data_IF_614852637314
#
_entry.id   IF_614852637314
#
_cell.length_a   1.000
_cell.length_b   1.000
_cell.length_c   1.000
_cell.angle_alpha   90.00
_cell.angle_beta   90.00
_cell.angle_gamma   90.00
#
_symmetry.space_group_name_H-M   'P 1'
#
loop_
_entity.id
_entity.type
_entity.pdbx_description
1 polymer ?
#
# COMPACT_ATOMS: atom_id res chain seq x y z
N UNK A 1 0.84 -5.56 5.79
CA UNK A 1 -0.48 -5.55 5.86
C UNK A 1 -1.44 -6.82 5.92
N UNK A 2 -0.78 -7.93 7.03
CA UNK A 2 -1.88 -9.11 6.70
C UNK A 2 -2.94 -9.83 7.24
N UNK A 3 -3.52 -8.37 8.09
CA UNK A 3 -4.57 -8.23 8.38
C UNK A 3 -5.58 -8.03 6.84
N UNK A 4 -5.25 -7.55 6.32
CA UNK A 4 -6.12 -7.06 4.68
C UNK A 4 -5.95 -8.05 4.09
N UNK A 5 -5.07 -8.31 3.90
CA UNK A 5 -4.43 -9.53 3.55
C UNK A 5 -5.26 -11.24 3.29
N UNK A 6 -5.46 -11.49 5.06
CA UNK A 6 -6.13 -12.63 5.63
C UNK A 6 -7.47 -12.18 5.43
N UNK A 7 -8.25 -11.12 5.30
CA UNK A 7 -9.47 -10.58 4.77
C UNK A 7 -9.95 -11.03 3.36
N UNK A 8 -8.94 -10.68 2.62
CA UNK A 8 -8.73 -10.36 0.93
C UNK A 8 -9.12 -12.27 0.56
N UNK A 9 -8.07 -13.05 1.13
CA UNK A 9 -8.13 -14.09 1.11
C UNK A 9 -9.09 -14.95 1.19
N UNK A 10 -9.67 -14.73 2.09
CA UNK A 10 -11.00 -15.25 2.59
C UNK A 10 -12.12 -14.92 1.99
N UNK A 11 -12.19 -13.76 1.65
CA UNK A 11 -13.06 -12.86 0.82
C UNK A 11 -12.98 -13.60 -0.52
N UNK A 12 -11.95 -13.92 -1.05
CA UNK A 12 -11.86 -14.24 -2.39
C UNK A 12 -11.97 -16.08 -2.40
N UNK A 13 -11.94 -17.09 -1.30
CA UNK A 13 -12.52 -18.55 -1.05
C UNK A 13 -13.95 -18.05 -1.47
N UNK A 14 -15.03 -17.20 -0.76
CA UNK A 14 -16.09 -16.87 -0.58
C UNK A 14 -16.53 -16.67 -1.96
N UNK A 15 -16.11 -15.71 -2.67
CA UNK A 15 -16.36 -15.49 -4.31
C UNK A 15 -16.37 -17.12 -5.45
N UNK A 16 -15.10 -17.49 -4.65
CA UNK A 16 -14.59 -18.56 -5.88
C UNK A 16 -15.99 -19.62 -5.90
N UNK A 17 -16.59 -19.72 -4.40
CA UNK A 17 -17.74 -20.97 -4.67
C UNK A 17 -18.82 -20.16 -5.85
N UNK A 18 -18.89 -19.41 -6.33
CA UNK A 18 -20.56 -19.23 -7.19
C UNK A 18 -19.35 -18.43 -8.29
N UNK A 19 -18.17 -18.35 -8.23
CA UNK A 19 -17.80 -17.00 -9.75
C UNK A 19 -16.02 -17.78 -9.80
N UNK A 20 -15.64 -17.81 -11.06
CA UNK A 20 -14.62 -18.36 -11.63
C UNK A 20 -13.68 -16.73 -12.13
N UNK A 21 -14.41 -15.70 -12.10
CA UNK A 21 -14.02 -14.50 -12.38
C UNK A 21 -14.59 -13.36 -12.03
N UNK A 22 -13.77 -12.55 -11.15
CA UNK A 22 -14.44 -11.14 -10.57
C UNK A 22 -13.90 -9.83 -11.35
N UNK A 23 -14.48 -8.60 -11.21
CA UNK A 23 -13.67 -7.41 -11.50
C UNK A 23 -14.20 -7.07 -10.41
N UNK A 24 -12.63 -6.42 -10.11
CA UNK A 24 -12.35 -5.37 -9.26
C UNK A 24 -11.83 -3.93 -9.45
N UNK A 25 -12.12 -2.72 -8.60
CA UNK A 25 -12.10 -1.41 -8.25
C UNK A 25 -10.78 -0.77 -8.29
N UNK A 26 -9.40 -2.35 -7.97
CA UNK A 26 -8.15 -1.72 -7.93
C UNK A 26 -7.77 -0.65 -9.23
N UNK A 27 -6.23 0.03 -8.96
CA UNK A 27 -5.97 0.75 -9.60
C UNK A 27 -6.34 2.08 -10.11
N UNK A 28 -7.73 2.48 -9.94
CA UNK A 28 -8.22 3.56 -9.42
C UNK A 28 -7.81 4.81 -8.62
N UNK A 29 -7.61 4.44 -7.53
CA UNK A 29 -6.83 5.51 -6.98
C UNK A 29 -5.25 5.60 -7.33
N UNK A 30 -4.76 4.89 -7.97
CA UNK A 30 -3.38 5.40 -8.42
C UNK A 30 -3.46 6.10 -10.07
N UNK A 31 -4.41 6.01 -11.05
CA UNK A 31 -4.45 6.60 -11.41
C UNK A 31 -5.80 7.54 -11.72
N UNK A 32 -6.03 8.02 -10.91
CA UNK A 32 -6.98 8.91 -10.54
C UNK A 32 -6.42 10.13 -9.34
N UNK A 33 -5.20 9.70 -8.46
CA UNK A 33 -5.03 10.73 -7.68
C UNK A 33 -6.06 10.17 -6.49
N UNK A 34 -6.65 8.93 -6.21
CA UNK A 34 -7.38 8.86 -5.11
C UNK A 34 -6.69 8.90 -3.62
N UNK A 35 -5.15 8.59 -3.43
CA UNK A 35 -4.49 8.50 -2.44
C UNK A 35 -4.62 9.85 -1.16
N UNK A 36 -4.41 9.84 -0.14
CA UNK A 36 -4.16 11.55 0.63
C UNK A 36 -2.67 11.82 0.13
N UNK A 37 -1.89 11.07 -0.10
CA UNK A 37 -0.41 11.42 -0.33
C UNK A 37 -0.60 12.00 -1.84
N UNK A 38 -1.44 12.32 -2.44
CA UNK A 38 -1.75 13.38 -4.00
C UNK A 38 -2.24 14.50 -3.01
N UNK A 39 -2.90 14.83 -2.16
CA UNK A 39 -3.76 15.75 -1.22
C UNK A 39 -2.88 16.82 -0.18
N UNK A 40 -1.81 15.97 0.43
CA UNK A 40 -1.36 16.28 2.19
C UNK A 40 -0.04 17.26 1.13
N UNK A 41 0.43 18.38 1.70
CA UNK A 41 1.36 18.87 1.35
C UNK A 41 2.91 18.45 1.74
N UNK A 42 2.45 17.51 3.09
CA UNK A 42 3.68 16.95 3.41
C UNK A 42 4.57 16.08 2.52
N UNK A 43 3.40 15.26 2.12
CA UNK A 43 3.58 14.20 0.73
C UNK A 43 4.17 14.49 -0.27
N UNK A 44 3.34 15.78 -0.77
CA UNK A 44 3.60 16.38 -2.11
C UNK A 44 5.49 17.09 -2.08
N UNK A 45 5.32 18.05 -0.89
CA UNK A 45 6.70 17.78 -0.99
C UNK A 45 7.84 17.33 -0.40
N UNK A 46 7.98 15.49 0.20
CA UNK A 46 8.47 14.74 0.48
C UNK A 46 10.14 14.45 -1.03
N UNK A 47 10.86 14.36 -0.85
CA UNK A 47 11.95 13.93 -1.73
C UNK A 47 12.51 12.52 -1.31
N UNK A 48 11.57 11.44 -1.32
CA UNK A 48 11.12 10.14 -0.96
C UNK A 48 9.99 9.75 -1.52
N UNK A 49 9.35 8.02 -1.76
CA UNK A 49 8.25 7.56 -1.46
C UNK A 49 7.35 8.07 -0.62
N UNK A 50 6.00 8.98 -1.06
CA UNK A 50 5.08 9.37 -0.10
C UNK A 50 4.45 9.11 0.95
N UNK A 51 4.39 7.75 0.23
CA UNK A 51 3.92 6.14 1.32
C UNK A 51 4.47 5.94 2.50
N UNK A 52 5.88 5.90 2.19
CA UNK A 52 7.18 5.51 3.17
C UNK A 52 7.78 6.51 3.74
N UNK A 53 7.22 7.46 4.40
CA UNK A 53 7.95 8.90 4.80
C UNK A 53 9.43 8.08 5.17
N UNK A 54 8.66 7.88 6.25
CA UNK A 54 9.97 6.94 7.82
C UNK A 54 9.46 5.67 7.53
N UNK A 55 11.41 5.08 7.57
CA UNK A 55 11.93 3.46 7.63
C UNK A 55 12.16 2.97 8.77
N UNK A 56 11.78 3.88 9.89
CA UNK A 56 12.12 3.40 10.93
C UNK A 56 11.49 2.11 11.91
N UNK A 57 9.95 2.42 12.06
CA UNK A 57 9.26 1.17 12.28
C UNK A 57 9.22 -0.24 11.47
N UNK A 58 10.14 -0.15 10.49
CA UNK A 58 10.41 -1.37 9.62
C UNK A 58 12.21 -1.66 10.50
N UNK A 59 13.08 -0.70 11.23
CA UNK A 59 13.96 -1.69 11.43
C UNK A 59 13.62 -2.15 12.91
N UNK A 60 12.38 -1.45 13.46
CA UNK A 60 12.22 -1.78 15.58
C UNK A 60 12.90 -2.95 15.33
N UNK A 61 12.62 -4.84 14.64
CA UNK A 61 12.81 -5.45 15.08
C UNK A 61 14.19 -5.94 15.02
N UNK A 62 14.71 -5.30 13.97
CA UNK A 62 16.08 -5.82 13.41
C UNK A 62 17.63 -5.66 14.24
N UNK A 63 18.23 -6.53 14.49
CA UNK A 63 20.01 -6.59 14.47
C UNK A 63 20.57 -4.90 14.40
N UNK A 64 21.56 -4.54 14.78
CA UNK A 64 21.66 -3.03 14.28
C UNK A 64 22.87 -3.41 13.16
N UNK A 65 23.48 -4.75 13.47
CA UNK A 65 24.10 -4.94 12.82
C UNK A 65 24.27 -5.41 10.82
N UNK A 66 22.87 -6.38 10.79
CA UNK A 66 21.48 -6.35 9.67
C UNK A 66 21.23 -4.59 9.35
N UNK A 67 21.03 -4.14 10.46
CA UNK A 67 20.14 -2.76 9.84
C UNK A 67 21.74 -2.36 9.16
N UNK A 68 22.56 -2.15 9.37
CA UNK A 68 23.79 -1.30 8.85
C UNK A 68 24.43 -2.17 7.65
N UNK A 69 24.32 -3.59 7.98
CA UNK A 69 24.86 -4.20 6.22
C UNK A 69 23.50 -4.16 5.29
N UNK A 70 22.05 -3.91 5.65
CA UNK A 70 21.09 -3.80 4.32
C UNK A 70 21.14 -2.17 4.00
N UNK A 71 21.86 -1.15 4.80
CA UNK A 71 21.84 0.57 3.42
C UNK A 71 20.40 0.34 3.74
N UNK A 72 19.75 0.52 4.04
CA UNK A 72 17.93 0.25 4.17
C UNK A 72 17.83 1.77 2.98
N UNK A 73 18.38 3.10 3.95
CA UNK A 73 17.81 4.57 3.58
C UNK A 73 18.54 4.55 2.64
N UNK A 74 19.86 4.20 2.42
CA UNK A 74 20.60 4.91 0.52
C UNK A 74 19.84 3.89 -0.51
N UNK A 75 19.75 2.92 -0.02
CA UNK A 75 18.54 1.68 -1.11
C UNK A 75 17.76 2.49 -1.64
N UNK A 76 16.75 2.98 -0.49
CA UNK A 76 15.60 3.99 -0.57
C UNK A 76 15.37 4.79 -1.48
N UNK A 77 16.55 5.64 -1.40
CA UNK A 77 16.85 7.05 -1.56
C UNK A 77 17.18 6.72 -2.94
N UNK A 78 18.36 6.03 -3.48
CA UNK A 78 18.73 5.73 -4.64
C UNK A 78 17.57 5.18 -5.67
N UNK A 79 16.62 4.09 -5.36
CA UNK A 79 15.44 3.80 -6.12
C UNK A 79 14.70 4.94 -6.20
N UNK A 80 14.72 5.68 -5.21
CA UNK A 80 13.52 6.94 -5.05
C UNK A 80 13.86 7.83 -6.51
N UNK A 81 15.53 8.45 -6.75
CA UNK A 81 15.94 9.03 -7.25
C UNK A 81 15.87 8.52 -8.49
N UNK A 82 16.25 7.15 -8.76
CA UNK A 82 16.06 6.31 -10.18
C UNK A 82 14.67 6.62 -10.78
N UNK A 83 13.61 6.30 -10.25
CA UNK A 83 12.43 6.19 -10.46
C UNK A 83 12.24 7.61 -10.71
N UNK A 84 12.01 8.77 -10.27
CA UNK A 84 11.49 10.19 -10.55
C UNK A 84 12.59 10.48 -11.91
N UNK A 85 13.98 10.22 -11.97
CA UNK A 85 14.34 10.76 -13.35
C UNK A 85 13.86 9.91 -14.40
N UNK A 86 13.56 8.78 -14.18
CA UNK A 86 12.89 7.87 -15.29
C UNK A 86 11.09 8.36 -15.51
N UNK A 87 10.65 9.65 -15.07
CA UNK A 87 9.38 10.05 -15.13
C UNK A 87 9.30 10.48 -16.70
N UNK A 88 8.13 10.10 -17.20
CA UNK A 88 7.63 10.57 -18.50
C UNK A 88 7.50 11.91 -18.34
N UNK A 89 7.53 12.90 -19.17
CA UNK A 89 7.63 14.64 -18.57
C UNK A 89 7.01 15.00 -19.74
N UNK A 90 5.90 16.05 -19.56
CA UNK A 90 5.61 16.97 -20.68
C UNK A 90 6.27 18.21 -20.90
N UNK A 91 6.21 18.29 -21.96
CA UNK A 91 7.01 19.62 -22.12
C UNK A 91 6.57 21.05 -21.44
N UNK A 92 5.11 21.07 -21.24
CA UNK A 92 4.77 21.77 -20.78
C UNK A 92 4.04 22.12 -19.69
N UNK A 93 4.73 20.91 -19.09
CA UNK A 93 4.35 20.84 -17.61
C UNK A 93 4.79 22.30 -16.71
N UNK A 94 3.71 22.77 -15.62
CA UNK A 94 4.50 23.68 -15.01
C UNK A 94 5.47 22.46 -13.35
N UNK A 95 5.77 22.98 -12.56
CA UNK A 95 6.26 22.62 -11.27
C UNK A 95 5.67 21.64 -10.71
N UNK A 96 4.33 21.85 -10.58
CA UNK A 96 3.41 21.80 -9.74
C UNK A 96 3.13 19.92 -10.40
N UNK A 97 2.37 20.58 -11.95
CA UNK A 97 2.06 19.50 -12.78
C UNK A 97 3.24 18.11 -13.19
N UNK A 98 4.66 19.10 -12.93
CA UNK A 98 5.58 17.50 -13.05
C UNK A 98 6.10 16.62 -11.89
N UNK A 99 5.34 17.38 -10.35
CA UNK A 99 5.57 16.94 -8.96
C UNK A 99 3.88 15.99 -8.94
N UNK A 100 3.46 15.91 -9.47
CA UNK A 100 2.41 15.28 -9.83
C UNK A 100 2.33 14.08 -10.44
N UNK A 101 2.90 14.16 -11.48
CA UNK A 101 3.63 13.01 -12.68
C UNK A 101 4.31 12.38 -11.84
N UNK A 102 5.17 12.85 -11.57
CA UNK A 102 6.18 12.32 -10.48
C UNK A 102 5.44 11.29 -9.42
N UNK A 103 4.71 11.95 -8.83
CA UNK A 103 4.10 11.42 -7.65
C UNK A 103 3.19 9.71 -8.08
N UNK A 104 2.33 10.32 -9.51
CA UNK A 104 1.88 8.94 -10.04
C UNK A 104 2.30 8.28 -10.86
N UNK A 105 3.78 8.48 -11.39
CA UNK A 105 5.11 7.66 -12.25
C UNK A 105 5.04 6.48 -10.61
N UNK A 106 5.84 7.44 -9.62
CA UNK A 106 5.46 6.45 -8.19
C UNK A 106 4.83 5.30 -7.74
N UNK A 107 3.35 5.89 -8.36
CA UNK A 107 2.67 4.87 -7.69
C UNK A 107 2.50 3.91 -8.76
N UNK A 108 2.27 4.43 -10.07
CA UNK A 108 2.22 2.85 -10.97
C UNK A 108 3.99 1.69 -11.30
N UNK A 109 4.57 2.55 -10.55
CA UNK A 109 5.87 1.66 -10.97
C UNK A 109 6.33 0.67 -10.01
N UNK A 110 5.42 1.36 -8.59
CA UNK A 110 5.82 0.72 -7.28
C UNK A 110 4.47 0.15 -6.69
N UNK A 111 3.96 1.08 -6.31
CA UNK A 111 2.57 0.94 -5.48
C UNK A 111 1.71 0.15 -6.01
N UNK A 112 1.28 0.25 -7.68
CA UNK A 112 0.02 -0.77 -8.06
C UNK A 112 0.49 -1.62 -8.18
N UNK A 113 1.77 -1.83 -8.42
CA UNK A 113 2.21 -3.61 -8.89
C UNK A 113 2.01 -4.44 -7.15
N UNK A 114 2.20 -3.69 -6.64
CA UNK A 114 2.00 -4.60 -4.75
C UNK A 114 0.42 -4.75 -4.81
N UNK A 115 -0.11 -3.87 -5.30
CA UNK A 115 -1.27 -3.95 -5.03
C UNK A 115 -2.16 -5.29 -6.39
N UNK A 116 -1.39 -5.16 -7.47
CA UNK A 116 -1.85 -6.16 -7.84
C UNK A 116 -1.12 -7.68 -7.91
N UNK A 117 0.11 -7.48 -7.49
CA UNK A 117 0.68 -8.81 -6.97
C UNK A 117 -0.34 -9.34 -6.10
N UNK A 118 -0.68 -8.93 -4.81
CA UNK A 118 -1.28 -9.00 -3.65
C UNK A 118 -2.67 -9.67 -4.18
N UNK A 119 -3.67 -8.89 -5.13
CA UNK A 119 -4.61 -9.23 -5.66
C UNK A 119 -4.58 -10.57 -6.23
N UNK A 120 -3.75 -10.73 -6.90
CA UNK A 120 -3.36 -12.01 -8.20
C UNK A 120 -3.46 -13.43 -6.59
N UNK A 121 -2.18 -13.00 -6.34
CA UNK A 121 -1.36 -14.22 -5.31
C UNK A 121 -3.10 -14.82 -4.55
N UNK A 122 -3.44 -13.72 -4.10
CA UNK A 122 -5.03 -14.27 -2.85
C UNK A 122 -5.87 -14.71 -3.62
N UNK A 123 -6.38 -14.20 -4.38
CA UNK A 123 -7.59 -14.47 -5.38
C UNK A 123 -7.26 -15.80 -6.31
N UNK A 124 -5.82 -15.79 -6.81
CA UNK A 124 -5.70 -17.00 -7.41
C UNK A 124 -5.72 -18.57 -6.42
N UNK A 125 -4.78 -18.72 -5.09
CA UNK A 125 -4.54 -19.16 -4.31
C UNK A 125 -6.40 -19.93 -4.32
N UNK A 126 -7.60 -19.40 -4.23
CA UNK A 126 -8.83 -19.44 -4.26
C UNK A 126 -9.32 -19.69 -5.44
N UNK A 127 -8.52 -19.84 -7.04
CA UNK A 127 -9.26 -20.51 -8.05
C UNK A 127 -10.20 -19.37 -8.42
N UNK A 128 -10.34 -17.99 -8.22
CA UNK A 128 -10.52 -16.32 -8.65
C UNK A 128 -9.72 -15.82 -9.16
N UNK A 129 -10.12 -15.60 -10.73
CA UNK A 129 -9.01 -14.78 -11.57
C UNK A 129 -10.26 -13.53 -11.34
N UNK A 130 -9.02 -12.67 -10.20
CA UNK A 130 -9.40 -11.20 -10.13
C UNK A 130 -9.23 -10.38 -11.56
N UNK A 131 -9.88 -9.72 -12.88
CA UNK A 131 -9.15 -8.72 -13.70
C UNK A 131 -9.40 -7.29 -13.08
N UNK A 132 -8.62 -6.52 -13.45
CA UNK A 132 -8.85 -4.98 -12.52
C UNK A 132 -8.97 -3.97 -14.22
N UNK A 133 -9.76 -3.93 -14.56
CA UNK A 133 -10.06 -2.70 -15.76
C UNK A 133 -9.43 -1.54 -15.62
N UNK A 134 -9.18 -0.73 -14.16
CA UNK A 134 -8.33 0.36 -14.17
C UNK A 134 -6.67 0.04 -14.52
N UNK A 135 -6.36 -1.32 -14.77
CA UNK A 135 -5.06 -1.38 -15.04
C UNK A 135 -4.71 -1.37 -16.42
N UNK A 136 -5.58 -1.47 -17.20
CA UNK A 136 -5.68 -1.21 -18.64
C UNK A 136 -4.80 0.07 -18.89
N UNK A 137 -3.68 -0.54 -19.48
CA UNK A 137 -2.59 0.48 -20.37
C UNK A 137 -3.12 1.92 -21.06
N UNK A 138 -4.44 1.61 -21.72
CA UNK A 138 -4.77 2.57 -23.03
C UNK A 138 -5.36 3.39 -21.72
N UNK A 139 -6.36 3.19 -21.25
CA UNK A 139 -7.12 3.71 -20.14
C UNK A 139 -5.89 4.94 -18.99
N UNK A 140 -4.68 3.77 -18.37
CA UNK A 140 -3.91 4.95 -18.26
C UNK A 140 -2.59 5.96 -18.77
N UNK A 141 -2.80 5.26 -19.96
CA UNK A 141 -1.84 5.98 -21.05
C UNK A 141 -2.98 7.45 -21.51
N UNK A 142 -3.82 7.27 -21.55
CA UNK A 142 -5.07 8.35 -21.61
C UNK A 142 -4.81 9.21 -20.62
N UNK A 143 -5.08 9.00 -19.28
CA UNK A 143 -4.73 9.35 -18.38
C UNK A 143 -3.97 10.11 -17.61
N UNK A 144 -2.58 9.65 -18.11
CA UNK A 144 -1.58 10.08 -17.97
C UNK A 144 -1.36 11.32 -18.73
N UNK A 145 -2.15 11.95 -19.63
CA UNK A 145 -1.98 13.40 -20.33
C UNK A 145 -3.44 14.52 -20.15
N UNK A 146 -4.12 13.63 -19.04
CA UNK A 146 -5.82 14.36 -18.63
C UNK A 146 -4.73 15.46 -17.10
N UNK A 147 -5.04 16.61 -17.23
CA UNK A 147 -4.99 17.69 -16.41
C UNK A 147 -5.00 17.16 -14.93
N UNK A 148 -4.40 17.91 -14.12
CA UNK A 148 -4.61 17.65 -12.79
C UNK A 148 -6.08 17.76 -12.06
N UNK A 149 -6.18 19.19 -12.82
CA UNK A 149 -7.57 19.76 -11.76
C UNK A 149 -9.23 18.70 -12.81
N UNK A 150 -8.33 18.18 -13.60
CA UNK A 150 -10.13 17.35 -14.33
C UNK A 150 -9.94 16.01 -13.16
N UNK A 151 -9.17 14.96 -13.09
CA UNK A 151 -8.81 14.25 -11.67
C UNK A 151 -9.37 14.53 -10.71
N UNK A 152 -8.88 15.74 -10.23
CA UNK A 152 -9.57 16.65 -8.83
C UNK A 152 -9.94 17.83 -8.64
N UNK A 153 -11.18 17.72 -8.65
CA UNK A 153 -11.84 19.22 -8.20
C UNK A 153 -12.35 19.50 -7.25
N UNK A 154 -12.45 20.90 -6.35
CA UNK A 154 -13.05 20.79 -5.48
C UNK A 154 -13.28 20.23 -4.34
N UNK A 155 -11.79 19.74 -3.99
CA UNK A 155 -11.45 18.55 -2.82
C UNK A 155 -12.14 17.14 -3.26
N UNK A 156 -12.52 16.95 -4.12
CA UNK A 156 -13.05 15.66 -4.64
C UNK A 156 -12.08 14.68 -5.24
N UNK A 157 -11.84 13.71 -4.62
CA UNK A 157 -10.99 12.80 -5.33
C UNK A 157 -11.33 12.27 -6.81
N UNK A 158 -11.00 11.68 -7.71
CA UNK A 158 -11.47 11.04 -8.43
C UNK A 158 -12.74 11.77 -9.03
N UNK A 159 -12.57 12.89 -9.47
CA UNK A 159 -13.36 13.87 -9.49
C UNK A 159 -14.06 13.25 -11.25
N UNK A 160 -13.46 13.16 -12.37
CA UNK A 160 -13.67 12.50 -13.49
C UNK A 160 -13.84 11.27 -13.79
N UNK A 161 -13.62 10.08 -13.41
CA UNK A 161 -14.48 9.10 -12.51
C UNK A 161 -15.50 9.12 -11.74
N UNK A 162 -16.06 10.01 -11.15
CA UNK A 162 -16.85 9.99 -10.65
C UNK A 162 -18.02 10.97 -11.37
N UNK A 163 -17.48 11.81 -12.72
CA UNK A 163 -18.57 12.81 -13.48
C UNK A 163 -19.15 11.52 -14.54
N UNK A 164 -18.09 10.56 -15.34
CA UNK A 164 -18.01 9.63 -16.04
C UNK A 164 -19.25 8.60 -15.50
N UNK A 165 -19.31 8.62 -14.52
CA UNK A 165 -20.22 7.59 -13.92
C UNK A 165 -21.64 8.26 -13.78
N UNK A 166 -22.04 9.12 -13.83
CA UNK A 166 -23.19 9.85 -13.93
C UNK A 166 -24.47 9.57 -14.54
N UNK A 167 -25.40 9.34 -13.94
CA UNK A 167 -26.73 8.39 -14.77
C UNK A 167 -26.62 6.88 -15.10
N UNK A 168 -24.99 6.55 -14.59
CA UNK A 168 -25.18 5.05 -14.10
C UNK A 168 -25.12 4.46 -13.05
N UNK A 169 -24.42 5.23 -12.02
CA UNK A 169 -24.69 5.16 -10.80
C UNK A 169 -25.47 5.67 -9.93
N UNK A 170 -25.89 5.75 -8.98
CA UNK A 170 -26.96 5.79 -7.57
C UNK A 170 -25.44 7.07 -7.13
N UNK A 171 -26.54 8.28 -6.78
CA UNK A 171 -25.53 9.41 -6.56
C UNK A 171 -24.74 8.93 -5.04
N UNK A 172 -25.09 8.54 -3.97
CA UNK A 172 -25.14 8.04 -2.79
C UNK A 172 -24.06 7.16 -3.13
N UNK A 173 -23.18 6.46 -4.23
CA UNK A 173 -22.70 5.62 -4.28
C UNK A 173 -21.58 6.03 -4.95
N UNK A 174 -21.87 7.22 -5.75
CA UNK A 174 -20.88 7.89 -6.75
C UNK A 174 -20.36 8.63 -5.83
N UNK A 175 -20.88 9.64 -4.95
CA UNK A 175 -20.56 10.73 -4.39
C UNK A 175 -20.02 10.15 -2.64
N UNK A 176 -20.07 8.96 -2.67
CA UNK A 176 -19.84 8.09 -1.16
C UNK A 176 -17.92 8.65 -0.96
N UNK A 177 -17.78 9.36 0.56
CA UNK A 177 -16.49 9.27 0.67
C UNK A 177 -15.80 8.28 0.87
N UNK A 178 -14.66 8.56 0.51
CA UNK A 178 -13.60 7.48 0.66
C UNK A 178 -13.43 6.74 1.90
N UNK A 179 -13.39 5.26 2.33
CA UNK A 179 -13.18 4.85 3.25
C UNK A 179 -12.29 4.17 2.96
N UNK A 180 -11.14 3.86 3.88
CA UNK A 180 -9.84 2.91 3.86
C UNK A 180 -10.68 1.36 3.93
N UNK A 181 -10.04 0.97 3.55
CA UNK A 181 -9.70 -0.93 4.33
C UNK A 181 -10.11 -0.65 5.96
N UNK A 182 -10.82 -0.94 6.68
CA UNK A 182 -10.72 -1.62 7.97
C UNK A 182 -9.54 -2.29 8.49
N UNK A 183 -8.78 -1.62 9.31
CA UNK A 183 -8.02 -2.44 9.86
C UNK A 183 -8.52 -3.02 11.21
N UNK A 184 -7.98 -4.10 11.86
CA UNK A 184 -8.22 -4.76 13.26
C UNK A 184 -7.78 -3.95 14.11
N UNK A 185 -8.63 -3.78 15.70
CA UNK A 185 -8.50 -4.04 16.22
C UNK A 185 -8.00 -4.17 17.60
N UNK A 186 -8.91 -5.59 17.12
CA UNK A 186 -8.92 -6.69 17.89
C UNK A 186 -7.41 -6.68 18.70
N UNK A 187 -7.70 -6.62 20.44
CA UNK A 187 -6.58 -7.28 21.26
C UNK A 187 -6.66 -9.24 21.08
N UNK A 188 -7.66 -9.79 20.78
CA UNK A 188 -7.18 -11.09 20.68
C UNK A 188 -6.85 -11.90 19.48
N UNK A 189 -6.80 -10.74 18.19
CA UNK A 189 -5.95 -10.97 17.11
C UNK A 189 -4.35 -10.81 17.65
N UNK A 190 -4.21 -9.28 18.33
CA UNK A 190 -2.69 -9.26 18.97
C UNK A 190 -2.02 -10.24 19.50
N UNK A 191 -2.84 -10.81 20.47
CA UNK A 191 -2.49 -11.74 21.49
C UNK A 191 -2.12 -13.27 20.68
N UNK A 192 -2.84 -13.40 19.59
CA UNK A 192 -2.38 -14.58 19.16
C UNK A 192 -1.20 -14.35 17.89
N UNK A 193 -0.71 -12.67 17.44
CA UNK A 193 -0.05 -12.47 16.90
C UNK A 193 1.37 -12.50 17.91
N UNK A 194 1.31 -11.82 19.18
CA UNK A 194 2.56 -11.73 19.91
C UNK A 194 2.90 -13.65 20.36
N UNK A 195 1.72 -14.43 20.48
CA UNK A 195 2.05 -15.65 20.63
C UNK A 195 3.06 -16.60 19.93
N UNK A 196 2.49 -16.62 18.65
CA UNK A 196 3.25 -17.07 17.36
C UNK A 196 4.23 -16.29 17.11
N UNK A 197 4.95 -15.14 17.09
CA UNK A 197 6.18 -14.18 16.87
C UNK A 197 7.34 -14.92 18.43
N UNK A 198 6.10 -15.03 19.91
CA UNK A 198 7.47 -15.66 20.58
C UNK A 198 7.44 -17.41 20.42
N UNK A 199 6.72 -18.36 19.77
CA UNK A 199 6.94 -19.11 19.43
C UNK A 199 8.21 -19.35 18.54
N UNK A 200 8.63 -18.53 17.54
CA UNK A 200 9.62 -18.27 15.90
C UNK A 200 10.96 -17.92 17.30
N UNK A 201 10.66 -16.95 18.38
CA UNK A 201 11.44 -16.33 19.17
C UNK A 201 12.48 -17.65 19.81
N UNK A 202 11.24 -18.57 19.86
CA UNK A 202 12.10 -19.89 20.92
C UNK A 202 12.17 -21.38 20.07
N UNK A 203 12.20 -21.08 18.66
CA UNK A 203 12.87 -21.75 17.44
C UNK A 203 14.07 -21.62 17.13
N UNK A 204 15.03 -21.88 17.87
CA UNK A 204 16.33 -21.78 17.54
C UNK A 204 17.11 -22.41 16.37
N UNK A 205 15.87 -22.81 15.70
CA UNK A 205 16.15 -23.43 14.36
C UNK A 205 15.74 -22.31 13.07
N UNK A 206 14.48 -21.39 13.08
CA UNK A 206 14.17 -20.14 12.83
C UNK A 206 15.23 -19.32 11.85
N UNK A 207 15.31 -19.80 10.91
CA UNK A 207 15.97 -18.51 9.85
C UNK A 207 16.13 -17.05 9.89
N UNK A 208 15.07 -17.07 10.57
CA UNK A 208 14.99 -15.44 10.36
C UNK A 208 15.79 -14.22 11.98
N UNK A 209 15.58 -15.72 12.73
CA UNK A 209 16.57 -15.20 14.38
C UNK A 209 17.68 -14.41 13.71
N UNK A 210 18.57 -14.82 12.85
CA UNK A 210 19.68 -14.19 12.31
C UNK A 210 20.12 -12.56 12.14
N UNK A 211 18.66 -12.27 11.80
CA UNK A 211 18.57 -10.99 11.42
C UNK A 211 18.00 -10.31 12.39
N UNK A 212 17.14 -10.64 13.85
CA UNK A 212 16.78 -10.12 14.39
C UNK A 212 16.97 -9.68 16.05
N UNK A 213 16.66 -8.74 16.25
CA UNK A 213 17.25 -8.43 17.90
C UNK A 213 16.37 -8.97 18.76
N UNK A 214 16.44 -9.97 19.53
CA UNK A 214 15.75 -10.58 19.96
C UNK A 214 15.13 -9.60 21.32
N UNK A 215 15.98 -9.12 22.26
CA UNK A 215 15.77 -8.00 23.14
C UNK A 215 14.35 -7.09 22.46
N UNK A 216 14.83 -6.52 21.58
CA UNK A 216 14.06 -5.14 20.91
C UNK A 216 12.58 -6.00 20.37
N UNK A 217 12.65 -6.92 19.86
CA UNK A 217 11.18 -8.04 19.47
C UNK A 217 10.39 -8.25 20.69
N UNK A 218 10.78 -8.92 21.96
CA UNK A 218 10.03 -9.18 23.47
C UNK A 218 9.87 -7.98 23.91
N UNK A 219 10.81 -6.96 23.71
CA UNK A 219 10.17 -5.74 24.29
C UNK A 219 8.73 -5.22 23.50
N UNK A 220 9.26 -5.15 22.20
CA UNK A 220 7.87 -4.66 21.05
C UNK A 220 6.84 -5.34 21.20
N UNK A 221 6.82 -7.06 21.37
CA UNK A 221 5.94 -7.98 21.87
C UNK A 221 5.33 -7.55 23.62
N UNK A 222 5.78 -6.71 24.36
CA UNK A 222 4.95 -6.92 25.41
C UNK A 222 4.42 -5.74 25.77
N UNK A 223 4.60 -4.38 24.57
CA UNK A 223 3.61 -3.18 24.58
C UNK A 223 3.39 -2.92 22.89
N UNK A 224 2.71 -3.88 22.05
CA UNK A 224 2.73 -3.44 20.51
C UNK A 224 1.82 -1.81 20.64
N UNK A 225 0.99 -1.87 21.56
CA UNK A 225 0.21 -0.42 20.74
C UNK A 225 1.28 0.73 21.74
N UNK A 226 2.31 0.64 22.16
CA UNK A 226 2.99 1.69 22.49
C UNK A 226 3.76 2.18 21.71
N UNK A 227 4.16 1.55 20.50
CA UNK A 227 4.82 2.17 18.68
C UNK A 227 3.75 3.07 18.02
N UNK A 228 2.25 3.40 18.98
CA UNK A 228 1.85 4.45 18.47
C UNK A 228 0.48 4.05 16.86
N UNK A 229 -0.94 4.80 17.43
CA UNK A 229 -1.60 4.08 16.68
C UNK A 229 -1.25 4.30 14.50
N UNK A 230 -0.39 5.23 14.46
CA UNK A 230 -0.15 5.15 12.84
C UNK A 230 0.43 3.85 12.15
N UNK A 231 1.20 3.52 13.34
CA UNK A 231 2.64 2.17 13.08
C UNK A 231 1.81 1.14 13.44
N UNK A 232 1.01 0.92 14.48
CA UNK A 232 0.38 -0.37 14.84
C UNK A 232 -0.01 -1.51 14.16
N UNK A 233 -0.58 -1.14 12.92
CA UNK A 233 -1.34 -2.12 11.41
C UNK A 233 0.13 -2.57 10.83
N UNK A 234 1.35 -1.79 10.64
CA UNK A 234 2.54 -1.88 10.13
C UNK A 234 3.55 -2.51 10.91
N UNK A 235 3.45 -2.26 12.11
CA UNK A 235 4.29 -2.79 13.20
C UNK A 235 3.70 -4.38 13.72
N UNK A 236 2.83 -4.50 13.16
CA UNK A 236 1.62 -6.06 13.73
C UNK A 236 1.90 -6.83 12.22
N UNK A 237 1.99 -6.04 11.40
CA UNK A 237 2.20 -6.78 9.69
C UNK A 237 3.52 -7.48 9.88
N UNK A 238 4.79 -6.71 10.60
CA UNK A 238 5.86 -7.00 10.50
C UNK A 238 6.11 -8.42 11.46
N UNK A 239 5.79 -8.70 12.32
CA UNK A 239 5.49 -9.92 12.58
C UNK A 239 5.16 -11.10 12.14
N UNK A 240 4.14 -10.81 11.24
CA UNK A 240 2.93 -11.74 10.45
C UNK A 240 4.05 -12.22 9.30
N UNK A 241 4.94 -11.30 8.80
CA UNK A 241 6.34 -11.86 7.66
C UNK A 241 6.99 -12.63 8.39
N UNK A 242 7.07 -13.08 9.69
CA UNK A 242 8.04 -14.02 10.45
C UNK A 242 7.37 -15.16 10.73
N UNK A 243 6.11 -15.61 10.17
CA UNK A 243 5.35 -16.48 10.32
C UNK A 243 5.37 -17.28 9.39
#
# INVERSE_FOLDING_TARGET
MADVDSSLLYFCSQVSRTHKVALTGECADEIFGGYPWFHKKECFEAKTFPWTMDLSARKVLLSDDFIQELHMDEYVQATYEKSVAETPRLAEDTPEEARRREIAWLNLRWFMQTLLDRMDRTSMHSGLEARVPFADHRIVEYLWNVPWYMKTRDGVAKHLLRESGKGLLPDEVLWRRKSPYPKTYDRAYEALLVGRVREILEDNTSPVLQFLDKAKTEKFLESPSDYGKPWYGQLMAGPQMLI
#
